data_IF_855280444461
#
_entry.id   IF_855280444461
#
_cell.length_a   1.000
_cell.length_b   1.000
_cell.length_c   1.000
_cell.angle_alpha   90.00
_cell.angle_beta   90.00
_cell.angle_gamma   90.00
#
_symmetry.space_group_name_H-M   'P 1'
#
loop_
_entity.id
_entity.type
_entity.pdbx_description
1 polymer ?
#
# COMPACT_ATOMS: atom_id res chain seq x y z
N UNK A 1 8.04 24.11 20.92
CA UNK A 1 9.34 23.20 20.12
C UNK A 1 8.26 23.58 18.47
N UNK A 2 8.84 23.67 17.34
CA UNK A 2 7.75 24.04 15.67
C UNK A 2 7.46 22.07 16.03
N UNK A 3 6.42 22.19 15.33
CA UNK A 3 5.73 20.62 15.20
C UNK A 3 6.02 20.55 13.25
N UNK A 4 5.88 21.73 12.76
CA UNK A 4 5.57 21.70 11.40
C UNK A 4 6.67 22.97 10.78
N UNK A 5 6.76 22.53 9.85
CA UNK A 5 8.20 23.18 8.66
C UNK A 5 7.04 23.89 7.29
N UNK A 6 6.93 25.03 6.70
CA UNK A 6 6.48 25.15 5.15
C UNK A 6 7.53 24.88 4.66
N UNK A 7 6.95 24.68 3.32
CA UNK A 7 7.48 23.76 2.27
C UNK A 7 7.47 24.54 1.12
N UNK A 8 7.77 24.45 -0.05
CA UNK A 8 7.38 25.29 -1.29
C UNK A 8 7.50 24.21 -2.68
N UNK A 9 6.88 23.79 -3.20
CA UNK A 9 6.68 22.51 -4.38
C UNK A 9 5.85 23.13 -5.12
N UNK A 10 6.86 22.59 -6.85
CA UNK A 10 6.21 23.06 -7.87
C UNK A 10 5.25 21.47 -7.90
N UNK A 11 3.96 22.01 -9.01
CA UNK A 11 3.18 20.31 -8.86
C UNK A 11 2.74 20.89 -10.72
N UNK A 12 2.77 19.83 -11.22
CA UNK A 12 1.84 19.90 -12.83
C UNK A 12 0.39 20.60 -12.44
N UNK A 13 0.17 21.04 -13.49
CA UNK A 13 -1.28 21.99 -13.30
C UNK A 13 -2.50 21.20 -12.99
N UNK A 14 -2.02 20.30 -13.82
CA UNK A 14 -3.28 18.86 -13.21
C UNK A 14 -3.58 18.85 -12.01
N UNK A 15 -2.51 18.60 -11.10
CA UNK A 15 -2.40 18.17 -10.26
C UNK A 15 -2.67 19.13 -8.87
N UNK A 16 -1.96 20.32 -9.43
CA UNK A 16 -2.16 21.89 -8.50
C UNK A 16 -4.25 22.00 -8.91
N UNK A 17 -4.67 21.86 -10.08
CA UNK A 17 -6.03 22.07 -9.85
C UNK A 17 -6.61 20.86 -9.00
N UNK A 18 -6.42 19.76 -9.38
CA UNK A 18 -7.24 18.75 -8.52
C UNK A 18 -6.93 19.29 -6.90
N UNK A 19 -5.68 19.49 -6.20
CA UNK A 19 -5.80 20.00 -4.90
C UNK A 19 -6.68 21.38 -4.86
N UNK A 20 -6.36 22.38 -5.39
CA UNK A 20 -7.34 23.79 -5.64
C UNK A 20 -8.95 22.79 -5.69
N UNK A 21 -9.57 22.42 -6.66
CA UNK A 21 -10.54 21.86 -5.95
C UNK A 21 -11.26 20.91 -5.15
N UNK A 22 -10.29 19.92 -4.81
CA UNK A 22 -10.70 19.28 -2.85
C UNK A 22 -10.78 20.26 -2.29
N UNK A 23 -10.19 21.72 -2.23
CA UNK A 23 -10.50 22.93 -1.47
C UNK A 23 -11.84 23.46 -1.97
N UNK A 24 -12.17 23.47 -2.82
CA UNK A 24 -13.12 24.50 -3.73
C UNK A 24 -14.28 23.46 -2.83
N UNK A 25 -14.46 22.72 -3.00
CA UNK A 25 -15.90 21.72 -2.59
C UNK A 25 -15.96 21.54 -1.34
N UNK A 26 -14.75 22.07 -0.56
CA UNK A 26 -15.60 22.22 1.24
C UNK A 26 -14.63 20.63 1.63
N UNK A 27 -14.33 19.59 0.76
CA UNK A 27 -13.99 18.27 0.95
C UNK A 27 -12.50 18.19 2.31
N UNK A 28 -11.47 19.61 1.92
CA UNK A 28 -10.23 19.98 2.82
C UNK A 28 -10.23 21.23 3.09
N UNK A 29 -10.04 22.13 4.33
CA UNK A 29 -9.47 23.01 4.39
C UNK A 29 -8.74 23.97 3.83
N UNK A 30 -7.61 23.09 3.43
CA UNK A 30 -6.43 23.51 2.77
C UNK A 30 -5.49 23.44 2.12
N UNK A 31 -4.89 23.41 1.17
CA UNK A 31 -4.25 22.92 0.39
C UNK A 31 -3.20 22.26 1.10
N UNK A 32 -2.49 22.61 2.11
CA UNK A 32 -1.64 21.91 2.69
C UNK A 32 -2.34 20.42 3.37
N UNK A 33 -3.31 20.38 3.76
CA UNK A 33 -4.62 19.54 4.48
C UNK A 33 -4.47 18.08 3.87
N UNK A 34 -4.97 18.40 2.18
CA UNK A 34 -4.59 17.61 1.08
C UNK A 34 -3.31 16.97 0.67
N UNK A 35 -2.07 17.90 0.91
CA UNK A 35 -1.23 17.27 0.55
C UNK A 35 -0.65 16.12 1.63
N UNK A 36 -0.75 17.10 3.24
CA UNK A 36 -0.38 15.88 4.23
C UNK A 36 -1.30 14.49 4.46
N UNK A 37 -2.76 15.12 4.15
CA UNK A 37 -3.50 13.54 4.23
C UNK A 37 -2.67 12.42 3.03
N UNK A 38 -2.38 12.90 1.60
CA UNK A 38 -1.84 12.11 0.54
C UNK A 38 -0.30 11.47 1.23
N UNK A 39 0.14 12.00 2.12
CA UNK A 39 1.42 11.89 2.25
C UNK A 39 1.34 10.86 3.65
N UNK A 40 0.35 10.68 4.17
CA UNK A 40 0.02 9.86 5.30
C UNK A 40 0.02 8.53 4.43
N UNK A 41 -1.30 8.72 3.37
CA UNK A 41 -1.59 7.33 2.97
C UNK A 41 -0.70 6.86 1.97
N UNK A 42 0.11 7.62 1.52
CA UNK A 42 1.31 7.08 1.03
C UNK A 42 2.49 6.09 2.10
N UNK A 43 2.71 7.11 3.32
CA UNK A 43 3.52 6.20 3.86
C UNK A 43 2.81 5.13 5.02
N UNK A 44 1.36 5.14 5.07
CA UNK A 44 0.55 3.72 5.75
C UNK A 44 0.99 2.68 4.28
N UNK A 45 0.54 2.60 2.85
CA UNK A 45 0.96 1.98 2.00
C UNK A 45 2.16 1.30 1.87
N UNK A 46 3.30 1.79 2.64
CA UNK A 46 4.56 1.56 2.20
C UNK A 46 5.00 1.04 3.29
N UNK A 47 4.61 1.05 4.68
CA UNK A 47 4.56 0.65 5.94
C UNK A 47 4.14 -1.24 5.85
N UNK A 48 3.02 -0.51 4.87
CA UNK A 48 1.97 -1.91 5.41
C UNK A 48 2.69 -2.96 4.31
N UNK A 49 3.78 -2.41 2.53
CA UNK A 49 4.75 -3.65 2.14
C UNK A 49 5.40 -3.91 2.60
N UNK A 50 6.19 -2.82 3.79
CA UNK A 50 7.59 -3.17 4.51
C UNK A 50 7.34 -4.22 5.35
N UNK A 51 6.04 -4.23 5.97
CA UNK A 51 5.48 -5.32 6.93
C UNK A 51 5.18 -6.61 6.26
N UNK A 52 5.04 -6.34 4.99
CA UNK A 52 4.13 -7.74 4.82
C UNK A 52 5.82 -8.40 4.16
N UNK A 53 6.84 -7.91 3.75
CA UNK A 53 7.76 -8.21 3.44
C UNK A 53 8.84 -8.86 4.30
N UNK A 54 8.86 -8.09 5.76
CA UNK A 54 9.58 -8.80 6.57
C UNK A 54 9.52 -10.01 7.39
N UNK A 55 7.46 -9.93 7.75
CA UNK A 55 6.91 -10.45 8.50
C UNK A 55 6.47 -11.54 7.97
N UNK A 56 5.89 -11.98 6.63
CA UNK A 56 6.09 -13.42 5.47
C UNK A 56 6.80 -13.61 4.63
N UNK A 57 7.21 -12.51 3.73
CA UNK A 57 8.01 -12.98 2.41
C UNK A 57 9.66 -13.17 3.19
N UNK A 58 10.67 -12.34 4.01
CA UNK A 58 11.42 -13.14 4.47
C UNK A 58 11.92 -14.99 5.19
N UNK A 59 10.54 -15.15 6.35
CA UNK A 59 10.06 -15.92 6.72
C UNK A 59 10.28 -17.46 5.90
N UNK A 60 9.52 -16.99 4.80
CA UNK A 60 9.15 -18.07 3.96
C UNK A 60 10.29 -18.13 3.21
N UNK A 61 10.67 -17.22 2.32
CA UNK A 61 12.23 -17.33 2.01
C UNK A 61 13.16 -18.84 2.92
N UNK A 62 13.52 -17.96 4.01
CA UNK A 62 14.39 -18.99 5.09
C UNK A 62 14.14 -19.98 5.41
N UNK A 63 12.87 -20.13 5.47
CA UNK A 63 12.36 -21.35 5.64
C UNK A 63 12.20 -22.39 4.47
N UNK A 64 12.31 -21.85 3.21
CA UNK A 64 12.04 -22.75 1.91
C UNK A 64 13.94 -22.72 1.74
N UNK A 65 15.07 -22.12 2.35
CA UNK A 65 16.11 -22.03 2.12
C UNK A 65 17.12 -22.75 3.05
N UNK A 66 16.28 -23.04 4.27
CA UNK A 66 16.47 -24.55 4.89
C UNK A 66 16.12 -25.89 4.59
N UNK A 67 14.95 -25.95 3.96
CA UNK A 67 14.23 -27.19 3.53
C UNK A 67 13.52 -26.68 2.52
N UNK A 68 14.28 -27.28 1.33
CA UNK A 68 13.70 -26.77 -0.37
C UNK A 68 12.88 -27.90 -0.65
N UNK A 69 13.03 -28.92 0.41
CA UNK A 69 11.46 -29.94 -0.14
C UNK A 69 10.11 -29.24 0.12
N UNK A 70 10.18 -28.10 0.52
CA UNK A 70 9.14 -27.70 1.25
C UNK A 70 7.97 -27.15 -0.43
N UNK A 71 8.90 -26.54 -1.02
CA UNK A 71 8.80 -26.45 -2.53
C UNK A 71 7.46 -27.49 -3.47
N UNK A 72 6.39 -26.55 -3.99
CA UNK A 72 5.20 -27.87 -4.57
C UNK A 72 5.67 -27.28 -5.95
N UNK A 73 4.86 -28.11 -6.83
CA UNK A 73 4.80 -28.03 -8.18
C UNK A 73 4.32 -26.66 -8.69
N UNK A 74 4.28 -25.90 -9.80
CA UNK A 74 3.65 -25.00 -9.96
C UNK A 74 2.00 -25.01 -10.14
N UNK A 75 1.72 -26.47 -10.80
CA UNK A 75 0.67 -26.53 -11.24
C UNK A 75 -0.19 -26.77 -9.70
N UNK A 76 -0.01 -27.64 -8.99
CA UNK A 76 0.00 -28.13 -7.28
C UNK A 76 -0.87 -26.71 -6.73
N UNK A 77 0.64 -25.27 -6.89
CA UNK A 77 0.24 -24.05 -5.89
C UNK A 77 -0.52 -23.66 -6.97
N UNK A 78 -0.90 -23.27 -8.05
CA UNK A 78 -2.04 -22.57 -8.38
C UNK A 78 -3.16 -23.30 -8.58
N UNK A 79 -3.40 -24.55 -8.37
CA UNK A 79 -4.65 -25.53 -7.69
C UNK A 79 -5.07 -25.35 -6.53
N UNK A 80 -4.37 -25.12 -5.96
CA UNK A 80 -4.38 -24.49 -4.61
C UNK A 80 -5.20 -23.41 -4.67
N UNK A 81 -4.47 -22.18 -5.36
CA UNK A 81 -4.98 -20.92 -4.81
C UNK A 81 -6.29 -20.47 -5.64
N UNK A 82 -6.53 -21.12 -6.79
CA UNK A 82 -7.61 -21.63 -7.40
C UNK A 82 -8.69 -21.73 -6.13
N UNK A 83 -8.28 -23.04 -5.51
CA UNK A 83 -9.29 -23.75 -4.64
C UNK A 83 -9.16 -22.59 -3.27
N UNK A 84 -8.96 -21.67 -3.10
CA UNK A 84 -8.91 -20.55 -1.98
C UNK A 84 -10.00 -19.64 -2.49
N UNK A 85 -9.91 -19.26 -3.82
CA UNK A 85 -10.42 -18.38 -4.30
C UNK A 85 -11.87 -18.52 -4.16
N UNK A 86 -11.91 -19.82 -5.38
CA UNK A 86 -13.89 -20.33 -4.74
C UNK A 86 -14.50 -20.39 -3.41
N UNK A 87 -12.92 -20.86 -2.53
CA UNK A 87 -13.65 -21.01 -1.34
C UNK A 87 -14.15 -19.37 -0.80
N UNK A 88 -13.26 -18.46 -1.28
CA UNK A 88 -14.00 -16.98 -0.52
C UNK A 88 -14.82 -16.22 -1.30
N UNK A 89 -15.30 -16.74 -2.11
CA UNK A 89 -16.42 -16.25 -3.72
C UNK A 89 -17.62 -16.65 -2.89
N UNK A 90 -17.73 -18.08 -2.14
CA UNK A 90 -18.74 -18.58 -1.19
C UNK A 90 -19.35 -18.22 -0.06
N UNK A 91 -18.55 -16.80 0.30
CA UNK A 91 -18.63 -16.66 1.76
C UNK A 91 -19.47 -15.52 1.57
N UNK A 92 -19.74 -14.60 0.32
CA UNK A 92 -20.33 -13.76 0.03
C UNK A 92 -21.67 -13.50 0.12
#
# INVERSE_FOLDING_TARGET
MRTTQSLSITLPIDMAEMVKSKVASGEYATESEVIRDGLRTLAARDAAVERWLRDEVAPAYDAHKADPTRAVSLDEGMAQVRARIAKGEGRR
#
